data_IF_214485231957
#
_entry.id   IF_214485231957
#
_cell.length_a   1.000
_cell.length_b   1.000
_cell.length_c   1.000
_cell.angle_alpha   90.00
_cell.angle_beta   90.00
_cell.angle_gamma   90.00
#
_symmetry.space_group_name_H-M   'P 1'
#
loop_
_entity.id
_entity.type
_entity.pdbx_description
1 polymer ?
#
# COMPACT_ATOMS: atom_id res chain seq x y z
N UNK A 1 17.56 -17.31 19.17
CA UNK A 1 17.62 -18.89 18.84
C UNK A 1 16.23 -18.81 19.84
N UNK A 2 16.08 -18.48 20.82
CA UNK A 2 14.94 -19.16 21.35
C UNK A 2 13.47 -19.13 20.91
N UNK A 3 13.29 -18.03 20.16
CA UNK A 3 11.69 -17.66 19.56
C UNK A 3 11.69 -18.80 18.17
N UNK A 4 12.36 -19.34 17.55
CA UNK A 4 12.09 -20.46 16.35
C UNK A 4 11.73 -21.87 17.16
N UNK A 5 12.58 -22.05 18.39
CA UNK A 5 12.27 -23.17 18.97
C UNK A 5 10.75 -23.54 19.25
N UNK A 6 10.55 -21.98 20.29
CA UNK A 6 9.12 -22.10 20.72
C UNK A 6 8.20 -22.28 19.13
N UNK A 7 8.10 -21.77 18.79
CA UNK A 7 7.37 -21.56 17.32
C UNK A 7 7.03 -22.66 16.74
N UNK A 8 8.40 -23.86 16.62
CA UNK A 8 8.14 -25.34 16.66
C UNK A 8 7.61 -25.59 17.24
N UNK A 9 7.85 -25.82 18.31
CA UNK A 9 7.33 -26.52 19.39
C UNK A 9 5.58 -26.06 19.15
N UNK A 10 5.01 -24.71 19.04
CA UNK A 10 3.48 -24.36 19.29
C UNK A 10 3.02 -24.73 17.95
N UNK A 11 3.71 -24.97 17.00
CA UNK A 11 2.88 -25.67 15.48
C UNK A 11 3.41 -26.82 15.47
N UNK A 12 3.90 -27.74 16.20
CA UNK A 12 3.86 -29.16 16.52
C UNK A 12 2.95 -29.19 17.02
N UNK A 13 2.28 -28.83 18.21
CA UNK A 13 1.41 -28.77 19.16
C UNK A 13 -0.38 -28.55 18.82
N UNK A 14 -0.25 -27.68 17.66
CA UNK A 14 -1.53 -27.59 16.96
C UNK A 14 -1.53 -28.73 15.56
N UNK A 15 -0.52 -29.19 15.01
CA UNK A 15 -0.61 -30.03 13.93
C UNK A 15 -1.30 -31.45 14.76
N UNK A 16 -0.45 -31.97 15.79
CA UNK A 16 -0.96 -32.73 16.39
C UNK A 16 -2.49 -33.21 17.21
N UNK A 17 -3.24 -31.95 17.06
CA UNK A 17 -4.19 -31.83 17.72
C UNK A 17 -5.16 -31.65 16.83
N UNK A 18 -4.98 -31.15 15.53
CA UNK A 18 -5.97 -30.72 14.46
C UNK A 18 -5.32 -32.29 14.03
N UNK A 19 -4.63 -33.05 13.51
CA UNK A 19 -4.87 -34.37 13.55
C UNK A 19 -5.59 -35.41 14.35
N UNK A 20 -5.69 -34.93 15.60
CA UNK A 20 -6.47 -36.15 16.58
C UNK A 20 -8.19 -35.92 16.28
N UNK A 21 -8.32 -34.01 16.05
CA UNK A 21 -9.57 -33.62 15.34
C UNK A 21 -9.78 -34.48 14.66
N UNK A 22 -9.13 -34.38 13.14
CA UNK A 22 -9.40 -35.32 12.50
C UNK A 22 -9.94 -36.72 12.67
N UNK A 23 -8.81 -37.06 13.51
CA UNK A 23 -8.81 -38.75 13.59
C UNK A 23 -10.52 -38.80 14.68
N UNK A 24 -10.96 -38.38 15.52
CA UNK A 24 -12.56 -38.09 16.21
C UNK A 24 -13.61 -38.28 14.92
N UNK A 25 -13.36 -37.41 14.24
CA UNK A 25 -14.50 -36.76 13.32
C UNK A 25 -14.39 -37.93 12.35
N UNK A 26 -13.38 -38.60 11.89
CA UNK A 26 -13.42 -39.87 11.37
C UNK A 26 -14.16 -40.83 12.16
N UNK A 27 -13.96 -41.37 12.96
CA UNK A 27 -14.07 -42.20 14.10
C UNK A 27 -16.21 -42.24 14.09
N UNK A 28 -16.68 -41.13 13.82
CA UNK A 28 -18.00 -40.43 13.94
C UNK A 28 -18.74 -40.68 12.73
N UNK A 29 -18.14 -40.98 11.51
CA UNK A 29 -18.02 -40.83 10.26
C UNK A 29 -18.26 -42.70 10.11
N UNK A 30 -17.42 -43.70 11.00
CA UNK A 30 -17.58 -44.94 10.92
C UNK A 30 -18.35 -45.82 12.05
N UNK A 31 -19.00 -44.85 13.03
CA UNK A 31 -20.11 -45.29 13.64
C UNK A 31 -21.46 -45.04 13.42
N UNK A 32 -21.54 -43.97 12.02
CA UNK A 32 -23.13 -43.87 11.69
C UNK A 32 -22.80 -44.59 10.68
N UNK A 33 -21.85 -45.47 9.75
CA UNK A 33 -22.38 -46.26 8.83
C UNK A 33 -23.24 -47.76 9.63
N UNK A 34 -22.81 -47.70 10.75
CA UNK A 34 -23.55 -49.32 11.44
C UNK A 34 -24.76 -48.67 12.40
N UNK A 35 -25.02 -47.42 11.95
CA UNK A 35 -26.56 -46.87 12.51
C UNK A 35 -28.11 -47.66 11.85
N UNK A 36 -28.35 -48.75 12.76
CA UNK A 36 -29.67 -49.14 11.80
C UNK A 36 -30.46 -48.80 12.75
N UNK A 37 -31.95 -47.83 12.04
CA UNK A 37 -32.84 -47.39 13.31
C UNK A 37 -34.15 -47.88 13.86
N UNK A 38 -33.94 -49.35 13.17
CA UNK A 38 -35.14 -50.56 12.84
C UNK A 38 -34.95 -51.65 14.12
N UNK A 39 -33.57 -51.53 14.61
CA UNK A 39 -33.26 -52.67 15.37
C UNK A 39 -33.74 -52.22 16.99
N UNK A 40 -33.35 -53.53 17.96
CA UNK A 40 -33.28 -53.63 18.88
C UNK A 40 -33.44 -52.59 20.19
N UNK A 41 -34.15 -51.85 20.83
CA UNK A 41 -33.72 -50.62 21.37
C UNK A 41 -32.57 -50.52 22.53
N UNK A 42 -31.90 -51.69 22.80
CA UNK A 42 -30.97 -51.99 23.55
C UNK A 42 -29.66 -51.70 22.26
N UNK A 43 -29.71 -51.97 21.47
CA UNK A 43 -28.87 -51.62 20.19
C UNK A 43 -28.37 -49.85 19.90
N UNK A 44 -29.35 -49.78 19.33
CA UNK A 44 -29.98 -48.26 19.23
C UNK A 44 -29.49 -47.42 20.26
N UNK A 45 -29.93 -47.36 21.76
CA UNK A 45 -29.44 -46.78 22.75
C UNK A 45 -27.99 -46.53 22.91
N UNK A 46 -27.39 -47.71 22.45
CA UNK A 46 -25.74 -47.68 23.07
C UNK A 46 -24.68 -47.42 21.88
N UNK A 47 -25.51 -47.28 20.33
CA UNK A 47 -25.04 -46.90 19.24
C UNK A 47 -24.85 -44.99 19.27
N UNK A 48 -26.53 -44.45 19.89
CA UNK A 48 -26.21 -43.09 20.20
C UNK A 48 -25.74 -42.67 21.77
N UNK A 49 -25.46 -43.68 22.28
CA UNK A 49 -24.19 -43.18 23.66
C UNK A 49 -23.05 -42.60 23.07
N UNK A 50 -22.39 -43.87 22.35
CA UNK A 50 -21.05 -43.94 21.44
C UNK A 50 -20.98 -42.48 20.79
N UNK A 51 -22.00 -42.27 19.88
CA UNK A 51 -22.21 -40.62 19.40
C UNK A 51 -22.00 -39.54 19.99
N UNK A 52 -22.42 -39.59 21.56
CA UNK A 52 -23.01 -38.54 21.83
C UNK A 52 -21.41 -38.29 22.54
N UNK A 53 -20.58 -39.44 23.34
CA UNK A 53 -19.40 -39.32 24.00
C UNK A 53 -18.42 -38.66 22.79
N UNK A 54 -18.27 -39.40 21.24
CA UNK A 54 -17.59 -39.05 20.72
C UNK A 54 -17.39 -37.38 20.19
N UNK A 55 -18.37 -37.09 20.18
CA UNK A 55 -19.22 -36.07 20.22
C UNK A 55 -19.02 -35.21 20.96
N UNK A 56 -18.82 -35.25 22.36
CA UNK A 56 -17.86 -34.73 23.34
C UNK A 56 -16.73 -34.06 23.41
N UNK A 57 -15.57 -35.22 22.89
CA UNK A 57 -14.63 -35.72 22.66
C UNK A 57 -14.07 -34.62 21.58
N UNK A 58 -14.84 -34.31 20.26
CA UNK A 58 -14.41 -34.15 19.20
C UNK A 58 -14.61 -32.21 19.47
N UNK A 59 -15.75 -31.96 20.21
CA UNK A 59 -16.01 -30.57 21.05
C UNK A 59 -14.69 -30.14 21.92
N UNK A 60 -14.13 -30.76 22.76
CA UNK A 60 -12.89 -30.73 23.37
C UNK A 60 -11.69 -30.46 22.89
N UNK A 61 -11.56 -31.42 21.76
CA UNK A 61 -10.28 -31.32 21.17
C UNK A 61 -10.55 -30.13 19.89
N UNK A 62 -11.89 -29.81 19.55
CA UNK A 62 -11.71 -28.75 18.67
C UNK A 62 -11.56 -27.33 19.59
N UNK A 63 -11.73 -26.92 20.62
CA UNK A 63 -11.67 -25.96 21.49
C UNK A 63 -9.81 -26.35 21.72
N UNK A 64 -9.05 -27.39 22.34
CA UNK A 64 -7.94 -27.22 22.07
C UNK A 64 -7.12 -26.90 20.89
N UNK A 65 -8.02 -27.48 19.82
CA UNK A 65 -6.85 -26.91 18.54
C UNK A 65 -7.20 -25.42 18.07
N UNK A 66 -8.50 -24.56 18.61
CA UNK A 66 -8.72 -23.13 18.78
C UNK A 66 -7.42 -22.62 19.69
N UNK A 67 -7.24 -23.00 20.96
CA UNK A 67 -6.93 -21.89 21.15
C UNK A 67 -5.03 -22.80 21.00
N UNK A 68 -4.60 -23.67 20.71
CA UNK A 68 -3.18 -23.99 19.82
C UNK A 68 -3.00 -22.87 19.13
N UNK A 69 -3.97 -23.01 18.26
CA UNK A 69 -3.86 -21.77 17.16
C UNK A 69 -4.02 -20.43 17.78
N UNK A 70 -4.06 -20.02 18.23
CA UNK A 70 -4.16 -18.43 19.15
C UNK A 70 -2.91 -18.43 19.85
N UNK A 71 -2.64 -19.33 20.36
CA UNK A 71 -0.74 -19.53 20.66
C UNK A 71 -0.30 -19.26 20.22
N UNK A 72 -0.05 -20.06 18.88
CA UNK A 72 1.00 -19.82 17.50
C UNK A 72 0.86 -18.62 17.23
N UNK A 73 -0.60 -17.98 16.89
CA UNK A 73 -0.62 -16.36 16.21
C UNK A 73 0.28 -15.41 17.33
N UNK A 74 -0.28 -15.49 18.84
CA UNK A 74 0.33 -14.44 19.38
C UNK A 74 2.15 -14.78 19.57
N UNK A 75 2.81 -16.29 19.11
CA UNK A 75 4.03 -16.21 19.20
C UNK A 75 3.98 -15.87 17.68
N UNK A 76 3.82 -15.46 16.79
CA UNK A 76 4.17 -14.57 15.62
C UNK A 76 4.03 -13.70 15.29
N UNK A 77 2.95 -12.84 16.27
CA UNK A 77 2.80 -11.53 16.71
C UNK A 77 4.06 -11.11 17.63
N UNK A 78 4.59 -11.64 18.56
CA UNK A 78 5.66 -11.24 19.09
C UNK A 78 7.19 -11.28 18.96
N UNK A 79 7.00 -12.77 17.57
CA UNK A 79 7.75 -12.30 16.95
C UNK A 79 8.19 -11.48 15.58
N UNK A 80 6.78 -10.82 15.37
CA UNK A 80 6.75 -9.85 14.63
C UNK A 80 7.12 -8.26 15.34
N UNK A 81 7.04 -8.05 16.62
CA UNK A 81 7.16 -6.83 17.62
C UNK A 81 8.28 -7.22 17.58
N UNK A 82 9.25 -8.46 17.91
CA UNK A 82 10.61 -8.33 17.95
C UNK A 82 11.49 -7.78 16.82
N UNK A 83 11.15 -8.25 15.67
CA UNK A 83 11.76 -7.64 14.33
C UNK A 83 11.68 -6.39 14.34
N UNK A 84 10.57 -5.63 15.03
CA UNK A 84 10.22 -3.82 15.02
C UNK A 84 11.16 -3.32 16.06
N UNK A 85 11.30 -4.06 17.25
CA UNK A 85 11.78 -3.54 18.79
C UNK A 85 13.98 -3.73 18.84
N UNK A 86 13.86 -4.20 17.51
CA UNK A 86 15.79 -4.08 17.01
C UNK A 86 15.61 -2.99 16.88
N UNK A 87 16.07 -1.96 17.23
CA UNK A 87 16.61 -0.52 16.70
C UNK A 87 17.60 -0.93 15.76
N UNK A 88 17.64 -0.29 14.80
CA UNK A 88 18.84 -0.43 13.54
C UNK A 88 19.71 -0.09 14.37
N UNK A 89 20.82 -0.96 14.36
CA UNK A 89 22.19 -1.21 14.01
C UNK A 89 22.23 -0.93 12.59
N UNK A 90 22.33 0.42 12.39
CA UNK A 90 22.50 0.99 10.97
C UNK A 90 21.77 0.32 9.48
N UNK A 91 21.18 0.41 9.53
CA UNK A 91 20.70 -0.55 8.22
C UNK A 91 21.30 0.51 6.95
N UNK A 92 21.74 -0.27 6.37
CA UNK A 92 22.60 -0.64 5.18
C UNK A 92 21.14 -0.80 4.27
N UNK A 93 20.43 0.89 3.92
CA UNK A 93 19.33 0.88 3.08
C UNK A 93 19.37 0.04 2.10
N UNK A 94 18.20 -1.20 1.96
CA UNK A 94 18.68 -2.22 1.14
C UNK A 94 17.63 -1.46 0.28
N UNK A 95 18.43 -0.79 -0.48
CA UNK A 95 18.06 -0.52 -2.29
C UNK A 95 16.89 -1.22 -2.49
N UNK A 96 15.51 -0.64 -3.46
CA UNK A 96 14.57 -1.32 -4.06
C UNK A 96 15.20 -1.87 -5.19
N UNK A 97 14.92 -3.12 -5.08
CA UNK A 97 15.22 -3.65 -6.57
C UNK A 97 14.74 -3.33 -7.89
N UNK A 98 15.35 -3.22 -9.39
CA UNK A 98 14.64 -2.99 -10.37
C UNK A 98 13.31 -3.28 -10.41
N UNK A 99 13.20 -4.42 -10.44
CA UNK A 99 11.59 -4.86 -10.44
C UNK A 99 10.28 -4.62 -9.12
N UNK A 100 10.91 -3.74 -8.25
CA UNK A 100 10.29 -3.04 -7.09
C UNK A 100 9.80 -1.74 -8.11
N UNK A 101 10.91 -1.19 -8.26
CA UNK A 101 11.07 0.41 -8.69
C UNK A 101 10.18 -0.11 -9.74
N UNK A 102 9.88 -0.74 -10.47
CA UNK A 102 9.42 -0.78 -11.93
C UNK A 102 7.78 -1.16 -11.49
N UNK A 103 7.89 -1.85 -10.89
CA UNK A 103 6.15 -2.06 -9.98
C UNK A 103 5.64 -0.80 -9.51
N UNK A 104 6.62 0.26 -8.62
CA UNK A 104 6.10 1.64 -7.91
C UNK A 104 5.93 2.27 -8.89
N UNK A 105 6.63 2.34 -10.28
CA UNK A 105 6.31 3.07 -11.54
C UNK A 105 4.81 2.90 -11.97
N UNK A 106 4.31 1.64 -12.12
CA UNK A 106 3.58 1.17 -12.91
C UNK A 106 2.16 1.58 -11.46
N UNK A 107 2.52 1.34 -10.67
CA UNK A 107 1.25 1.66 -10.07
C UNK A 107 1.15 3.39 -9.63
N UNK A 108 2.29 4.08 -9.88
CA UNK A 108 2.05 5.88 -9.88
C UNK A 108 1.21 5.60 -10.98
N UNK A 109 1.67 4.79 -12.05
CA UNK A 109 0.87 5.83 -13.34
C UNK A 109 -0.54 5.12 -13.57
N UNK A 110 -0.91 3.69 -13.29
CA UNK A 110 -1.92 3.43 -13.26
C UNK A 110 -3.12 3.91 -12.11
N UNK A 111 -2.34 3.86 -11.17
CA UNK A 111 -3.80 4.06 -9.90
C UNK A 111 -4.44 5.02 -9.73
N UNK A 112 -5.40 5.32 -9.35
CA UNK A 112 -6.32 6.26 -8.54
C UNK A 112 -5.30 7.15 -7.51
N UNK A 113 -5.59 8.22 -7.74
CA UNK A 113 -4.96 8.86 -6.31
C UNK A 113 -5.77 8.77 -5.26
N UNK A 114 -5.58 8.83 -3.90
CA UNK A 114 -6.42 8.78 -2.63
C UNK A 114 -7.39 9.82 -3.13
N UNK A 115 -9.31 9.59 -2.24
CA UNK A 115 -9.76 10.78 -2.33
C UNK A 115 -10.09 10.82 -0.65
N UNK A 116 -10.39 12.15 -0.13
CA UNK A 116 -10.90 12.11 1.10
C UNK A 116 -12.07 13.11 0.99
N UNK A 117 -13.40 12.45 2.05
CA UNK A 117 -14.21 13.19 2.48
C UNK A 117 -13.42 14.56 3.29
N UNK A 118 -14.31 15.35 3.46
CA UNK A 118 -14.36 16.19 5.03
C UNK A 118 -14.33 15.52 5.90
N UNK A 119 -13.68 15.84 7.21
CA UNK A 119 -12.66 17.25 6.61
C UNK A 119 -11.22 16.88 5.95
N UNK A 120 -10.90 17.61 5.26
CA UNK A 120 -9.74 17.35 4.10
C UNK A 120 -8.62 17.56 4.48
N UNK A 121 -7.47 16.78 4.41
CA UNK A 121 -6.27 17.35 4.92
C UNK A 121 -5.82 18.30 4.66
N UNK A 122 -4.49 18.58 5.63
CA UNK A 122 -4.02 20.21 5.11
C UNK A 122 -3.12 20.47 4.03
N UNK A 123 -2.53 19.21 3.76
CA UNK A 123 -1.74 19.24 2.41
C UNK A 123 -2.32 18.29 1.55
N UNK A 124 -3.33 18.58 0.74
CA UNK A 124 -4.14 18.10 -0.07
C UNK A 124 -4.22 18.90 -1.71
N UNK A 125 -4.30 18.40 -2.58
CA UNK A 125 -4.44 19.06 -3.77
C UNK A 125 -3.20 19.63 -3.90
N UNK A 126 -3.78 21.44 -4.44
CA UNK A 126 -2.42 22.30 -4.93
C UNK A 126 -1.96 22.53 -3.64
N UNK A 127 -2.13 22.25 -2.42
CA UNK A 127 -1.50 22.22 -1.20
C UNK A 127 0.21 21.70 -0.57
N UNK A 128 -0.43 20.76 -1.75
CA UNK A 128 0.96 19.52 -1.29
C UNK A 128 1.97 20.31 -1.15
N UNK A 129 2.46 20.96 -2.32
CA UNK A 129 3.75 21.63 -1.69
C UNK A 129 4.67 22.10 -0.28
N UNK A 130 3.24 22.57 0.79
CA UNK A 130 3.43 22.82 1.69
C UNK A 130 4.10 21.10 2.55
N UNK A 131 3.42 19.84 2.67
CA UNK A 131 4.48 19.28 2.75
C UNK A 131 6.18 18.43 2.43
N UNK A 132 6.58 19.22 3.61
CA UNK A 132 7.87 19.25 3.52
C UNK A 132 8.20 18.01 4.70
N UNK A 133 8.12 16.93 4.64
CA UNK A 133 7.98 15.81 5.46
C UNK A 133 7.38 14.64 4.61
N UNK A 134 8.63 14.27 3.42
CA UNK A 134 8.11 13.48 2.44
C UNK A 134 8.35 11.49 2.87
N UNK A 135 7.53 10.80 2.75
CA UNK A 135 7.74 9.32 3.12
C UNK A 135 8.43 8.67 2.28
N UNK A 136 9.21 7.92 2.59
CA UNK A 136 9.78 6.92 2.08
C UNK A 136 8.62 6.17 0.95
N UNK A 137 9.11 6.11 -0.65
CA UNK A 137 8.41 5.47 -1.86
C UNK A 137 7.44 6.32 -2.21
N UNK A 138 7.11 7.75 -1.77
CA UNK A 138 6.29 8.74 -2.00
C UNK A 138 7.53 9.14 -3.22
N UNK A 139 6.34 9.86 -4.29
CA UNK A 139 7.19 10.89 -5.26
C UNK A 139 6.99 12.04 -5.13
N UNK A 140 7.98 12.86 -5.58
CA UNK A 140 8.65 14.23 -5.69
C UNK A 140 9.21 14.58 -7.19
N UNK A 141 8.88 16.31 -7.44
CA UNK A 141 9.14 16.27 -8.45
C UNK A 141 10.36 17.12 -7.94
N UNK A 142 12.13 17.01 -8.89
CA UNK A 142 12.90 17.31 -8.26
C UNK A 142 13.36 18.56 -9.33
N UNK A 143 14.76 19.98 -9.23
CA UNK A 143 15.12 20.41 -10.10
C UNK A 143 16.82 20.34 -9.76
N UNK A 144 17.11 19.64 -11.29
CA UNK A 144 18.60 19.19 -10.96
C UNK A 144 18.34 19.73 -12.39
N UNK A 145 20.03 20.51 -12.66
CA UNK A 145 20.24 20.93 -13.80
C UNK A 145 19.59 21.53 -15.11
N UNK A 146 18.38 22.55 -14.30
CA UNK A 146 17.65 23.65 -15.30
C UNK A 146 16.15 22.53 -15.50
N UNK A 147 16.26 21.03 -15.11
CA UNK A 147 15.13 19.78 -15.48
C UNK A 147 14.45 19.71 -14.09
N UNK A 148 13.34 19.42 -14.94
CA UNK A 148 12.22 18.83 -13.61
C UNK A 148 11.82 17.42 -13.58
N UNK A 149 12.24 16.68 -13.07
CA UNK A 149 12.15 15.51 -13.00
C UNK A 149 11.41 14.45 -11.94
N UNK A 150 10.68 13.74 -12.28
CA UNK A 150 9.97 12.56 -11.22
C UNK A 150 10.67 11.92 -10.74
N UNK A 151 10.92 12.22 -8.90
CA UNK A 151 12.06 11.29 -8.72
C UNK A 151 11.27 10.06 -7.53
N UNK A 152 12.03 9.04 -7.19
CA UNK A 152 11.17 8.09 -5.78
C UNK A 152 12.30 8.42 -4.39
N UNK A 153 11.31 9.14 -3.26
CA UNK A 153 11.81 9.15 -2.14
C UNK A 153 12.31 8.11 -1.53
N UNK A 154 13.86 7.91 -1.54
CA UNK A 154 14.44 6.82 -0.55
C UNK A 154 14.10 7.01 1.12
N UNK A 155 14.67 8.37 1.45
CA UNK A 155 14.72 8.82 2.72
C UNK A 155 14.66 10.28 3.27
N UNK A 156 14.44 10.39 3.95
CA UNK A 156 14.09 12.40 4.82
C UNK A 156 14.67 12.26 5.89
N UNK A 157 15.73 12.96 5.89
CA UNK A 157 16.14 13.26 7.28
C UNK A 157 16.74 14.60 7.55
N UNK A 158 17.19 15.06 8.76
CA UNK A 158 17.80 16.84 8.76
C UNK A 158 17.55 17.50 7.93
N UNK A 159 15.95 17.23 7.10
CA UNK A 159 16.00 18.43 6.00
C UNK A 159 16.44 18.20 4.54
N UNK A 160 17.03 16.97 4.48
CA UNK A 160 17.62 17.00 3.21
C UNK A 160 16.65 15.28 2.52
N UNK A 161 16.41 15.68 1.37
CA UNK A 161 15.59 14.69 0.84
C UNK A 161 16.08 13.64 0.12
N UNK A 162 16.75 12.38 0.56
CA UNK A 162 17.55 11.56 -0.33
C UNK A 162 16.61 10.99 -1.00
N UNK A 163 16.69 11.01 -2.74
CA UNK A 163 15.84 10.12 -3.74
C UNK A 163 16.42 9.42 -4.63
N UNK A 164 16.40 8.64 -5.41
CA UNK A 164 16.42 8.17 -6.59
C UNK A 164 15.59 8.44 -7.83
N UNK A 165 16.60 8.55 -9.17
CA UNK A 165 15.67 8.33 -10.56
C UNK A 165 15.01 6.84 -10.77
N UNK A 166 14.19 6.89 -11.05
CA UNK A 166 13.42 5.43 -11.53
C UNK A 166 13.55 5.09 -12.89
N UNK A 167 14.39 6.00 -13.41
CA UNK A 167 14.95 5.93 -15.32
C UNK A 167 16.07 5.30 -15.16
N UNK A 168 17.03 5.66 -14.23
CA UNK A 168 18.59 5.36 -14.53
C UNK A 168 18.77 3.65 -13.91
N UNK A 169 18.46 3.05 -14.92
CA UNK A 169 18.84 1.62 -14.70
C UNK A 169 19.81 0.94 -15.39
N UNK A 170 20.71 1.92 -15.70
CA UNK A 170 21.94 1.39 -16.22
C UNK A 170 23.17 1.78 -15.26
N UNK A 171 22.78 2.02 -14.17
CA UNK A 171 23.60 1.56 -13.16
C UNK A 171 23.07 1.39 -11.54
N UNK A 172 23.84 0.47 -10.61
CA UNK A 172 23.35 0.47 -9.22
C UNK A 172 22.37 1.81 -8.87
N UNK A 173 21.34 1.83 -8.14
CA UNK A 173 20.69 2.74 -7.68
C UNK A 173 21.47 4.06 -7.04
N UNK A 174 21.53 5.19 -7.86
CA UNK A 174 22.50 6.23 -7.34
C UNK A 174 21.30 7.33 -6.58
N UNK A 175 21.33 7.29 -5.26
CA UNK A 175 20.84 8.39 -4.20
C UNK A 175 21.63 9.71 -4.71
N UNK A 176 20.67 10.56 -4.85
CA UNK A 176 20.61 12.44 -4.97
C UNK A 176 20.02 12.78 -3.78
N UNK A 177 20.80 13.61 -2.84
CA UNK A 177 20.45 14.55 -1.93
C UNK A 177 20.18 16.01 -2.19
N UNK A 178 19.13 16.27 -2.15
CA UNK A 178 18.15 17.39 -2.36
C UNK A 178 17.90 18.09 -1.43
N UNK A 179 17.92 19.25 -1.26
CA UNK A 179 17.83 20.26 -0.16
C UNK A 179 16.24 20.93 -0.60
N UNK A 180 15.41 21.14 0.86
CA UNK A 180 14.10 21.44 0.74
C UNK A 180 13.67 22.13 -0.01
N UNK A 181 14.82 23.17 -1.23
CA UNK A 181 14.50 24.16 -2.25
C UNK A 181 14.76 23.55 -3.21
N UNK A 182 15.25 22.29 -3.44
CA UNK A 182 15.35 22.22 -4.66
C UNK A 182 14.59 20.30 -5.12
N UNK A 183 13.42 20.62 -4.17
CA UNK A 183 12.43 19.74 -4.87
C UNK A 183 11.10 20.00 -4.24
N UNK A 184 9.68 19.35 -4.84
CA UNK A 184 8.26 19.82 -4.46
C UNK A 184 7.70 18.19 -4.41
N UNK A 185 7.01 17.67 -3.48
CA UNK A 185 6.17 16.71 -3.21
C UNK A 185 4.93 16.70 -4.33
N UNK A 186 4.70 15.85 -4.45
CA UNK A 186 3.53 14.92 -5.75
C UNK A 186 2.21 15.44 -4.62
N UNK A 187 1.05 15.84 -4.63
CA UNK A 187 -0.48 15.46 -4.35
C UNK A 187 -0.45 13.94 -3.95
N UNK A 188 -0.44 13.23 -2.92
CA UNK A 188 -0.87 12.38 -2.22
C UNK A 188 -2.26 11.85 -1.85
N UNK A 189 -3.00 13.30 -2.03
CA UNK A 189 -4.79 12.68 -1.49
C UNK A 189 -5.33 14.22 -2.34
N UNK A 190 -6.01 14.21 -2.60
CA UNK A 190 -7.21 14.93 -3.01
C UNK A 190 -8.80 14.85 -2.91
N UNK A 191 -9.71 16.03 -2.30
CA UNK A 191 -10.81 15.93 -1.94
C UNK A 191 -11.57 15.17 -3.10
N UNK A 192 -12.49 14.25 -2.58
CA UNK A 192 -13.84 13.17 -3.30
C UNK A 192 -14.56 13.68 -4.44
N UNK A 193 -14.87 15.22 -4.14
CA UNK A 193 -15.24 15.57 -5.44
C UNK A 193 -14.35 16.88 -5.51
N UNK A 194 -14.44 17.59 -6.80
CA UNK A 194 -13.86 18.99 -7.16
C UNK A 194 -14.09 19.60 -6.44
N UNK A 195 -12.87 20.50 -5.85
CA UNK A 195 -13.85 22.02 -4.98
C UNK A 195 -12.40 23.06 -5.47
N UNK A 196 -13.02 23.61 -5.52
CA UNK A 196 -12.27 25.31 -6.47
C UNK A 196 -10.84 25.36 -5.35
N UNK A 197 -11.13 25.89 -3.86
CA UNK A 197 -10.18 25.94 -2.85
C UNK A 197 -8.66 25.09 -3.16
N UNK A 198 -9.49 23.81 -3.31
CA UNK A 198 -8.62 22.93 -3.56
C UNK A 198 -7.63 22.37 -4.58
N UNK A 199 -7.80 23.47 -5.54
CA UNK A 199 -7.08 23.39 -6.72
C UNK A 199 -6.37 24.37 -7.29
N UNK A 200 -5.42 24.39 -7.77
CA UNK A 200 -4.67 25.38 -9.07
C UNK A 200 -5.24 26.09 -9.09
N UNK A 201 -5.20 27.65 -9.11
CA UNK A 201 -6.08 29.01 -9.90
C UNK A 201 -6.27 28.84 -11.67
N UNK A 202 -7.25 29.02 -12.19
CA UNK A 202 -6.97 28.98 -13.59
C UNK A 202 -5.95 30.37 -13.56
N UNK A 203 -5.46 30.08 -15.08
CA UNK A 203 -4.19 30.81 -15.70
C UNK A 203 -3.07 30.63 -15.08
N UNK A 204 -2.94 30.39 -13.60
CA UNK A 204 -1.71 29.83 -12.88
C UNK A 204 -0.75 28.77 -13.84
N UNK A 205 0.67 29.10 -13.70
CA UNK A 205 1.71 27.99 -13.89
C UNK A 205 1.53 27.35 -12.92
N UNK A 206 2.23 25.84 -13.64
CA UNK A 206 1.80 24.78 -12.69
C UNK A 206 3.23 23.89 -13.28
N UNK A 207 3.90 23.13 -13.15
CA UNK A 207 4.43 21.78 -13.43
C UNK A 207 3.80 20.68 -13.30
N UNK A 208 3.67 19.95 -14.42
CA UNK A 208 3.00 18.96 -14.75
C UNK A 208 4.09 17.47 -15.76
N UNK A 209 3.40 16.29 -15.46
CA UNK A 209 4.09 15.52 -16.39
C UNK A 209 3.45 15.81 -17.85
N UNK A 210 4.24 15.47 -18.72
CA UNK A 210 3.46 15.13 -20.12
C UNK A 210 3.52 13.83 -20.14
N UNK A 211 1.71 13.93 -21.43
CA UNK A 211 1.10 12.88 -21.62
C UNK A 211 2.15 12.14 -23.19
N UNK A 212 2.09 10.63 -23.29
CA UNK A 212 2.50 10.37 -24.52
C UNK A 212 1.87 10.49 -25.16
N UNK A 213 2.01 10.04 -26.92
CA UNK A 213 1.04 10.02 -27.80
C UNK A 213 -0.13 8.30 -27.41
N UNK A 214 0.76 7.46 -26.86
CA UNK A 214 0.39 6.19 -26.81
C UNK A 214 -0.51 6.37 -25.43
N UNK A 215 -0.56 7.13 -24.66
CA UNK A 215 -1.50 7.25 -23.60
C UNK A 215 -0.92 6.99 -22.37
N UNK A 216 0.68 7.06 -22.76
CA UNK A 216 1.92 6.90 -21.30
C UNK A 216 1.88 8.25 -21.10
N UNK A 217 2.52 8.21 -20.04
CA UNK A 217 2.69 9.73 -19.19
C UNK A 217 4.91 9.47 -18.87
N UNK A 218 5.57 10.50 -19.62
CA UNK A 218 7.03 10.66 -19.05
C UNK A 218 6.82 10.84 -17.72
N UNK A 219 8.53 10.60 -17.21
CA UNK A 219 8.84 11.03 -15.43
C UNK A 219 9.37 12.57 -15.72
N UNK A 220 9.21 13.65 -16.90
CA UNK A 220 9.90 14.96 -17.04
C UNK A 220 8.53 15.96 -16.65
N UNK A 221 8.84 16.63 -15.73
CA UNK A 221 7.45 17.98 -15.62
C UNK A 221 7.98 19.00 -16.87
N UNK A 222 7.01 19.44 -17.27
CA UNK A 222 6.65 20.58 -17.66
C UNK A 222 6.09 22.00 -17.61
N UNK A 223 6.54 23.05 -17.83
CA UNK A 223 5.94 24.21 -17.27
C UNK A 223 4.32 24.26 -18.13
N UNK A 224 3.19 24.18 -17.13
CA UNK A 224 1.95 24.34 -18.50
C UNK A 224 1.25 25.52 -17.06
N UNK A 225 0.17 26.19 -18.46
CA UNK A 225 -0.88 27.19 -17.44
C UNK A 225 -2.65 26.42 -18.01
N UNK A 226 -3.03 26.91 -16.48
CA UNK A 226 -3.89 25.94 -16.38
C UNK A 226 -5.07 26.83 -16.81
N UNK A 227 -5.78 25.79 -17.87
CA UNK A 227 -7.04 26.93 -18.76
C UNK A 227 -8.38 26.37 -18.07
N UNK A 228 -8.69 25.15 -17.45
CA UNK A 228 -10.09 25.03 -16.60
C UNK A 228 -9.33 24.18 -15.75
N UNK A 229 -10.15 24.29 -14.45
CA UNK A 229 -9.62 23.38 -13.08
C UNK A 229 -10.76 22.21 -13.06
N UNK A 230 -10.58 21.44 -12.26
CA UNK A 230 -11.19 20.18 -12.38
C UNK A 230 -13.01 20.56 -11.99
N UNK A 231 -12.90 21.60 -11.21
CA UNK A 231 -13.90 21.92 -10.56
C UNK A 231 -15.33 22.28 -11.87
N UNK A 232 -14.55 22.77 -12.69
CA UNK A 232 -15.18 23.64 -14.06
C UNK A 232 -15.42 22.49 -15.07
N UNK A 233 -14.87 21.48 -14.80
CA UNK A 233 -14.88 20.16 -15.64
C UNK A 233 -16.00 19.27 -15.13
N UNK A 234 -16.47 19.16 -13.83
CA UNK A 234 -17.29 18.31 -12.97
C UNK A 234 -18.22 17.08 -13.74
N UNK A 235 -18.54 17.67 -14.76
CA UNK A 235 -19.47 16.85 -15.84
C UNK A 235 -18.37 15.93 -16.96
N UNK A 236 -17.63 16.17 -17.19
CA UNK A 236 -16.57 15.38 -17.66
C UNK A 236 -16.43 13.91 -17.55
N UNK A 237 -16.20 13.02 -17.77
CA UNK A 237 -15.50 11.34 -17.67
C UNK A 237 -14.33 11.24 -17.02
N UNK A 238 -13.48 12.15 -17.58
CA UNK A 238 -12.10 12.29 -16.87
C UNK A 238 -11.63 13.72 -15.78
N UNK A 239 -11.72 13.02 -14.13
CA UNK A 239 -10.98 13.79 -13.59
C UNK A 239 -9.60 14.76 -14.05
N UNK A 240 -9.44 15.82 -14.41
CA UNK A 240 -8.38 16.20 -13.80
C UNK A 240 -7.83 17.78 -14.31
N UNK A 241 -7.66 18.93 -14.75
CA UNK A 241 -6.66 20.28 -15.07
C UNK A 241 -6.81 19.99 -16.39
N UNK A 242 -7.33 21.43 -17.38
CA UNK A 242 -7.38 21.29 -18.48
C UNK A 242 -5.70 21.96 -18.61
N UNK A 243 -4.65 21.68 -19.15
CA UNK A 243 -3.64 22.63 -19.33
C UNK A 243 -2.86 22.44 -20.79
N UNK A 244 -2.52 24.18 -20.62
CA UNK A 244 -1.42 24.48 -22.02
C UNK A 244 -0.38 24.33 -21.76
N UNK A 245 0.55 23.93 -22.38
CA UNK A 245 1.77 23.41 -22.24
C UNK A 245 2.72 24.50 -23.49
N UNK A 246 1.93 25.29 -23.90
CA UNK A 246 2.81 26.72 -25.11
C UNK A 246 1.89 25.76 -26.74
N UNK A 247 1.69 26.84 -27.48
CA UNK A 247 1.35 26.51 -28.75
C UNK A 247 0.13 25.60 -29.17
N UNK A 248 -0.81 26.02 -28.15
CA UNK A 248 -2.29 25.26 -28.08
C UNK A 248 -1.58 24.30 -27.82
N UNK A 249 -0.77 23.52 -27.02
CA UNK A 249 -1.17 21.58 -26.79
C UNK A 249 -1.77 21.71 -25.39
N UNK A 250 -3.25 21.24 -25.74
CA UNK A 250 -3.82 21.25 -24.59
C UNK A 250 -4.26 20.21 -24.55
N UNK A 251 -3.63 19.53 -23.06
CA UNK A 251 -4.50 18.57 -22.21
C UNK A 251 -4.74 17.64 -21.05
N UNK A 252 -5.81 17.16 -21.06
CA UNK A 252 -6.37 16.91 -19.44
C UNK A 252 -5.68 16.04 -19.06
N UNK A 253 -5.27 16.32 -18.16
CA UNK A 253 -4.17 15.98 -16.63
C UNK A 253 -4.60 15.86 -15.30
N UNK A 254 -4.30 14.20 -14.99
CA UNK A 254 -4.67 14.25 -13.13
C UNK A 254 -3.86 15.15 -12.70
N UNK A 255 -4.83 15.24 -11.04
CA UNK A 255 -4.36 16.13 -10.20
C UNK A 255 -2.98 15.46 -9.68
N UNK A 256 -2.85 14.74 -9.72
CA UNK A 256 -2.02 13.49 -9.59
C UNK A 256 -0.38 13.81 -9.94
N UNK A 257 -0.55 13.94 -10.85
CA UNK A 257 0.52 14.72 -12.12
C UNK A 257 1.22 16.30 -11.73
N UNK A 258 0.67 16.81 -10.92
CA UNK A 258 0.73 18.18 -11.17
C UNK A 258 1.44 18.65 -9.83
N UNK A 259 1.91 19.74 -10.26
CA UNK A 259 2.71 20.23 -8.68
C UNK A 259 2.92 22.03 -8.94
N UNK A 260 2.25 22.37 -7.64
CA UNK A 260 2.68 23.97 -7.86
C UNK A 260 4.35 24.31 -8.27
N UNK A 261 4.10 25.47 -9.21
CA UNK A 261 5.49 25.65 -9.60
C UNK A 261 6.39 26.97 -8.59
N UNK A 262 7.11 26.01 -7.89
CA UNK A 262 7.78 27.07 -6.49
C UNK A 262 8.41 28.31 -7.32
N UNK A 263 8.68 29.84 -6.56
CA UNK A 263 8.82 30.83 -7.27
C UNK A 263 10.25 30.99 -7.27
N UNK A 264 10.74 30.06 -6.47
CA UNK A 264 12.72 29.97 -6.90
C UNK A 264 12.70 29.37 -8.21
N UNK A 265 12.16 28.52 -8.58
CA UNK A 265 12.30 28.38 -9.98
C UNK A 265 11.88 29.18 -11.47
N UNK A 266 10.98 29.74 -11.13
CA UNK A 266 10.81 30.83 -12.12
C UNK A 266 11.89 31.84 -13.19
N UNK A 267 13.23 31.76 -12.23
CA UNK A 267 14.39 32.63 -13.00
C UNK A 267 14.49 32.17 -14.23
#
# INVERSE_FOLDING_TARGET
>A
MNNQNEFIQKLNLLKVSIDQLDSDIKSIAAHELHFQPNKNDYQTKHVVEEIRKINTLIMKQYDISVNSAKDLSQCVDHMLSETKKEKPVAQEHQFPTKDEVSAMMQDFFKSKIKTRLSPIPMYCGCYAFRNKTPKEGHFVCAHIDGNFILMIVSHFEDGICSVFDPTDFDSEIKIIKLKNDEWTPLPTIIPERPIKRWEHAKDSTVLSLWPNQDGTWTTAFYKATVKLQPCDRADNEDRGYELDFGDNMVHVVPEKFIVTFPEGWQN
#
